data_IF_989009000215
#
_entry.id   IF_989009000215
#
_cell.length_a   1.000
_cell.length_b   1.000
_cell.length_c   1.000
_cell.angle_alpha   90.00
_cell.angle_beta   90.00
_cell.angle_gamma   90.00
#
_symmetry.space_group_name_H-M   'P 1'
#
loop_
_entity.id
_entity.type
_entity.pdbx_description
1 polymer ?
#
# COMPACT_ATOMS: atom_id res chain seq x y z
N UNK A 1 -9.94 -3.42 35.89
CA UNK A 1 -9.78 -4.60 34.53
C UNK A 1 -10.74 -4.05 33.21
N UNK A 2 -10.04 -3.78 32.52
CA UNK A 2 -10.82 -3.24 31.46
C UNK A 2 -10.64 -4.04 30.69
N UNK A 3 -11.97 -4.02 30.11
CA UNK A 3 -12.81 -5.22 28.82
C UNK A 3 -11.92 -4.93 27.74
N UNK A 4 -11.33 -6.01 27.46
CA UNK A 4 -10.30 -6.19 26.42
C UNK A 4 -11.14 -6.39 25.09
N UNK A 5 -11.39 -5.02 24.31
CA UNK A 5 -12.10 -4.81 23.15
C UNK A 5 -11.49 -5.62 21.95
N UNK A 6 -12.71 -6.56 21.54
CA UNK A 6 -12.22 -7.38 20.23
C UNK A 6 -12.15 -6.24 18.72
N UNK A 7 -12.34 -4.87 19.28
CA UNK A 7 -11.94 -4.12 18.20
C UNK A 7 -10.48 -3.43 18.11
N UNK A 8 -10.01 -3.12 17.29
CA UNK A 8 -8.85 -2.52 17.20
C UNK A 8 -8.85 -1.16 17.96
N UNK A 9 -8.13 -0.58 18.63
CA UNK A 9 -8.30 0.92 19.06
C UNK A 9 -7.98 1.48 17.42
N UNK A 10 -7.35 1.59 16.81
CA UNK A 10 -7.54 2.43 15.48
C UNK A 10 -8.68 2.89 14.88
N UNK A 11 -9.41 1.50 14.86
CA UNK A 11 -10.78 1.51 14.14
C UNK A 11 -11.63 2.18 15.13
N UNK A 12 -11.72 1.88 16.70
CA UNK A 12 -12.64 2.41 17.14
C UNK A 12 -13.03 3.74 17.23
N UNK A 13 -11.56 5.09 17.48
CA UNK A 13 -11.20 6.01 17.52
C UNK A 13 -12.01 6.45 15.91
N UNK A 14 -11.42 5.62 14.59
CA UNK A 14 -11.92 6.12 13.40
C UNK A 14 -13.67 6.52 13.44
N UNK A 15 -14.30 5.23 14.54
CA UNK A 15 -15.97 5.25 14.57
C UNK A 15 -16.21 6.33 15.62
N UNK A 16 -15.66 7.32 16.07
CA UNK A 16 -16.03 8.45 16.97
C UNK A 16 -15.93 7.56 18.19
N UNK A 17 -15.64 6.58 18.51
CA UNK A 17 -15.81 6.00 19.86
C UNK A 17 -14.54 7.08 21.00
N UNK A 18 -15.25 6.70 22.13
CA UNK A 18 -14.47 7.14 23.25
C UNK A 18 -13.47 5.80 23.28
N UNK A 19 -11.91 6.35 23.30
CA UNK A 19 -10.89 6.05 23.35
C UNK A 19 -9.90 6.33 24.91
N UNK A 20 -8.62 5.38 25.02
CA UNK A 20 -8.10 5.91 26.34
C UNK A 20 -6.92 6.68 26.23
N UNK A 21 -6.50 6.32 24.98
CA UNK A 21 -5.56 7.40 24.25
C UNK A 21 -5.49 7.32 22.60
N UNK A 22 -4.81 8.05 22.11
CA UNK A 22 -4.44 8.04 20.38
C UNK A 22 -4.21 6.38 19.71
N UNK A 23 -4.89 6.74 18.80
CA UNK A 23 -4.04 5.68 18.30
C UNK A 23 -2.63 5.94 17.73
N UNK A 24 -1.95 5.07 17.21
CA UNK A 24 -0.93 5.68 16.54
C UNK A 24 -0.20 4.29 15.62
N UNK A 25 0.25 5.34 14.57
CA UNK A 25 0.42 4.82 13.37
C UNK A 25 1.57 5.50 12.41
N UNK A 26 3.05 5.23 12.04
CA UNK A 26 3.96 6.19 11.28
C UNK A 26 3.75 5.89 9.85
N UNK A 27 3.70 6.68 9.13
CA UNK A 27 3.72 7.09 8.11
C UNK A 27 5.15 6.13 7.60
N UNK A 28 5.34 5.22 6.78
CA UNK A 28 6.64 4.92 6.12
C UNK A 28 7.11 3.99 7.27
N UNK A 29 6.38 3.32 7.98
CA UNK A 29 7.10 2.07 9.01
C UNK A 29 7.71 0.83 8.59
N UNK A 30 7.05 0.44 7.25
CA UNK A 30 7.95 -0.45 6.45
C UNK A 30 9.15 0.36 5.67
N UNK A 31 10.20 0.84 6.67
CA UNK A 31 11.10 2.10 6.01
C UNK A 31 12.37 0.80 5.84
N UNK A 32 13.32 1.94 4.97
CA UNK A 32 14.78 1.61 4.64
C UNK A 32 15.71 1.33 5.61
N UNK A 33 15.01 2.10 6.80
CA UNK A 33 16.05 2.04 8.21
C UNK A 33 16.20 0.77 9.12
N UNK A 34 15.02 -0.29 8.45
CA UNK A 34 14.74 -1.30 9.15
C UNK A 34 16.18 -2.70 8.20
N UNK A 35 17.04 -2.74 9.32
CA UNK A 35 17.71 -4.01 8.69
C UNK A 35 16.79 -5.50 8.26
N UNK A 36 15.99 -5.65 8.35
CA UNK A 36 15.11 -7.05 7.84
C UNK A 36 14.54 -6.28 6.56
N UNK A 37 14.08 -4.90 6.43
CA UNK A 37 13.69 -4.64 5.15
C UNK A 37 15.23 -4.86 4.19
N UNK A 38 16.04 -4.30 4.94
CA UNK A 38 17.06 -4.36 3.33
C UNK A 38 17.48 -5.23 3.29
N UNK A 39 18.05 -6.54 3.80
CA UNK A 39 18.24 -8.03 3.69
C UNK A 39 16.86 -8.61 2.58
N UNK A 40 15.83 -7.78 2.68
CA UNK A 40 15.03 -8.32 2.01
C UNK A 40 14.21 -7.98 0.43
N UNK A 41 15.04 -6.81 0.62
CA UNK A 41 15.30 -5.98 -0.71
C UNK A 41 16.76 -6.73 -1.42
N UNK A 42 17.73 -7.27 -0.96
CA UNK A 42 18.78 -7.19 -1.34
C UNK A 42 18.33 -9.08 -2.04
N UNK A 43 17.45 -9.53 -1.58
CA UNK A 43 17.03 -11.28 -2.15
C UNK A 43 15.66 -10.41 -3.32
N UNK A 44 15.13 -9.61 -2.99
CA UNK A 44 13.87 -9.02 -3.79
C UNK A 44 14.31 -7.92 -4.05
N UNK A 45 15.19 -7.25 -5.15
CA UNK A 45 15.44 -5.73 -5.84
C UNK A 45 13.92 -5.21 -6.37
N UNK A 46 13.47 -5.45 -7.28
CA UNK A 46 12.13 -5.36 -7.48
C UNK A 46 11.36 -4.59 -6.63
N UNK A 47 10.57 -3.49 -6.75
CA UNK A 47 9.87 -2.49 -5.48
C UNK A 47 8.71 -3.46 -6.37
N UNK A 48 8.20 -4.00 -7.46
CA UNK A 48 6.41 -4.80 -7.50
C UNK A 48 6.78 -6.30 -6.80
N UNK A 49 8.22 -7.12 -6.87
CA UNK A 49 8.38 -7.99 -6.28
C UNK A 49 7.80 -8.39 -4.87
N UNK A 50 8.72 -7.19 -4.25
CA UNK A 50 8.02 -7.06 -3.13
C UNK A 50 6.69 -6.54 -2.36
N UNK A 51 6.17 -6.07 -3.40
CA UNK A 51 4.59 -5.72 -3.21
C UNK A 51 3.25 -6.37 -3.90
N UNK A 52 3.71 -7.45 -4.55
CA UNK A 52 2.83 -8.26 -5.40
C UNK A 52 2.98 -9.64 -5.57
N UNK A 53 4.03 -9.77 -4.63
CA UNK A 53 4.54 -11.68 -4.23
C UNK A 53 3.78 -11.59 -2.86
N UNK A 54 2.67 -12.13 -2.25
CA UNK A 54 1.85 -12.22 -1.07
C UNK A 54 2.86 -12.58 -0.01
N UNK A 55 3.68 -13.55 -0.14
CA UNK A 55 4.79 -13.61 0.95
C UNK A 55 5.94 -12.74 1.47
N UNK A 56 6.36 -11.97 0.79
CA UNK A 56 6.96 -11.02 0.91
C UNK A 56 6.33 -9.71 0.99
N UNK A 57 5.30 -9.32 0.55
CA UNK A 57 4.72 -7.89 0.86
C UNK A 57 3.92 -8.11 2.20
N UNK A 58 3.89 -9.52 2.59
CA UNK A 58 3.02 -9.31 4.27
C UNK A 58 4.28 -9.73 5.36
N UNK A 59 5.11 -9.99 5.02
CA UNK A 59 6.61 -10.46 6.03
C UNK A 59 6.64 -8.75 5.71
N UNK A 60 7.01 -7.84 4.96
CA UNK A 60 7.59 -6.61 4.54
C UNK A 60 6.44 -5.50 6.15
N UNK A 61 5.17 -5.77 5.27
CA UNK A 61 4.03 -5.11 6.70
C UNK A 61 4.19 -5.31 8.02
N UNK A 62 4.27 -6.81 8.22
CA UNK A 62 4.80 -6.85 9.59
C UNK A 62 5.67 -6.99 10.52
N UNK A 63 6.87 -6.86 9.93
CA UNK A 63 8.29 -6.29 10.36
C UNK A 63 8.04 -4.82 11.32
N UNK A 64 7.69 -4.19 10.92
CA UNK A 64 6.88 -2.63 11.94
C UNK A 64 6.62 -3.06 12.46
N UNK A 65 5.30 -3.73 12.40
CA UNK A 65 4.21 -4.18 13.53
C UNK A 65 4.87 -5.18 14.56
N UNK A 66 5.66 -6.05 14.69
CA UNK A 66 6.46 -7.36 15.61
C UNK A 66 7.65 -6.50 15.92
N UNK A 67 8.18 -4.79 15.64
CA UNK A 67 9.22 -4.70 16.12
C UNK A 67 9.12 -3.15 17.14
N UNK A 68 7.74 -2.72 16.81
CA UNK A 68 6.86 -1.61 17.44
C UNK A 68 5.03 -1.55 18.17
N UNK A 69 4.93 -2.99 17.79
CA UNK A 69 3.30 -3.03 17.66
C UNK A 69 2.42 -1.60 17.45
N UNK A 70 2.68 -0.92 16.61
CA UNK A 70 1.49 0.06 16.53
C UNK A 70 -0.07 -0.27 15.92
N UNK A 71 -0.66 0.88 16.12
CA UNK A 71 -2.08 0.53 16.58
C UNK A 71 -2.37 0.47 15.11
N UNK A 72 -1.99 0.54 13.98
CA UNK A 72 -1.98 -0.02 12.84
C UNK A 72 -1.08 -0.50 11.93
N UNK A 73 -1.00 -1.21 11.22
CA UNK A 73 -0.81 -1.92 9.38
C UNK A 73 -0.84 -2.06 8.50
N UNK A 74 0.24 -0.87 7.85
CA UNK A 74 -0.30 -0.96 6.08
C UNK A 74 -0.10 -1.87 5.65
N UNK A 75 -0.76 -2.51 4.54
CA UNK A 75 -0.14 -3.41 3.38
C UNK A 75 0.90 -2.31 2.32
N UNK A 76 1.79 -2.95 2.69
CA UNK A 76 2.98 -2.84 2.07
C UNK A 76 2.54 -2.94 0.20
N UNK A 77 2.36 -1.73 -0.56
CA UNK A 77 2.12 -1.40 -2.08
C UNK A 77 3.00 -0.51 -2.28
N UNK A 78 2.19 -0.27 -3.72
CA UNK A 78 1.91 1.27 -4.30
C UNK A 78 0.47 2.13 -4.29
N UNK A 79 0.70 3.66 -4.29
CA UNK A 79 -0.37 4.26 -4.85
C UNK A 79 -0.76 3.93 -6.11
N UNK A 80 0.07 3.51 -7.27
CA UNK A 80 -0.14 3.39 -8.70
C UNK A 80 -0.21 1.72 -9.09
N UNK A 81 -0.84 0.73 -8.30
CA UNK A 81 -0.72 -0.44 -8.53
C UNK A 81 -2.21 -0.59 -8.89
N UNK A 82 -2.86 -0.12 -9.04
CA UNK A 82 -4.42 -0.64 -9.65
C UNK A 82 -3.90 0.01 -11.02
N UNK A 83 -3.05 0.83 -11.50
CA UNK A 83 -2.73 1.55 -13.10
C UNK A 83 -2.29 0.51 -13.85
N UNK A 84 -1.86 -0.91 -13.75
CA UNK A 84 -1.75 -2.06 -14.91
C UNK A 84 -2.90 -2.49 -15.15
N UNK A 85 -4.39 -2.92 -14.30
CA UNK A 85 -5.16 -3.32 -14.49
C UNK A 85 -6.18 -2.45 -15.14
N UNK A 86 -5.96 -1.59 -15.30
CA UNK A 86 -6.66 -0.77 -16.13
C UNK A 86 -6.18 -0.27 -17.63
N UNK A 87 -4.82 -1.21 -17.87
CA UNK A 87 -4.06 -1.23 -19.31
C UNK A 87 -2.77 0.19 -19.64
N UNK A 88 -2.52 0.69 -18.41
CA UNK A 88 -1.75 1.47 -18.43
C UNK A 88 0.04 0.99 -17.82
N UNK A 89 0.44 0.39 -18.88
CA UNK A 89 1.67 -0.23 -18.55
C UNK A 89 3.15 1.05 -17.67
N UNK A 90 3.09 0.39 -17.02
CA UNK A 90 4.27 1.32 -15.82
C UNK A 90 4.89 0.03 -15.29
N UNK A 91 6.11 0.46 -14.50
CA UNK A 91 7.17 0.11 -13.54
C UNK A 91 7.59 1.47 -12.50
N UNK A 92 7.89 0.75 -11.35
CA UNK A 92 8.46 1.58 -10.25
C UNK A 92 9.97 1.35 -10.08
N UNK A 93 10.67 2.43 -10.64
CA UNK A 93 12.10 1.81 -10.62
C UNK A 93 12.76 2.52 -9.28
N UNK A 94 13.84 2.09 -8.97
CA UNK A 94 14.38 2.25 -7.71
C UNK A 94 15.13 4.09 -7.85
N UNK A 95 14.64 4.46 -6.64
CA UNK A 95 15.11 6.13 -6.47
C UNK A 95 14.50 6.91 -7.46
N UNK A 96 13.81 6.45 -8.39
CA UNK A 96 12.90 7.53 -9.63
C UNK A 96 11.24 7.25 -8.70
N UNK A 97 10.68 6.18 -8.36
CA UNK A 97 9.35 5.78 -8.58
C UNK A 97 8.81 5.70 -9.27
N UNK A 98 7.69 5.71 -9.62
CA UNK A 98 6.56 5.05 -10.79
C UNK A 98 7.05 5.76 -11.71
N UNK A 99 6.58 5.20 -13.16
CA UNK A 99 7.40 5.39 -14.70
C UNK A 99 6.32 5.06 -15.04
N UNK A 100 5.53 5.61 -16.11
CA UNK A 100 4.72 5.03 -16.80
C UNK A 100 5.04 5.10 -18.46
N UNK A 101 5.32 4.08 -19.16
CA UNK A 101 5.66 4.53 -20.48
C UNK A 101 5.34 4.74 -21.03
N UNK A 102 3.90 4.75 -21.61
CA UNK A 102 3.02 5.43 -22.56
C UNK A 102 1.93 6.35 -21.86
N UNK A 103 2.53 7.34 -21.27
CA UNK A 103 1.86 8.24 -20.40
C UNK A 103 0.44 9.10 -21.57
N UNK A 104 -0.71 9.02 -21.38
CA UNK A 104 -1.85 9.35 -21.76
C UNK A 104 -1.89 10.85 -21.83
N UNK A 105 -1.98 10.83 -23.95
CA UNK A 105 -2.14 12.81 -23.71
C UNK A 105 -3.18 12.75 -24.75
N UNK A 106 -3.90 12.02 -25.37
CA UNK A 106 -5.44 11.88 -26.14
C UNK A 106 -6.80 11.08 -25.26
N UNK A 107 -8.12 11.62 -25.65
CA UNK A 107 -9.06 11.29 -25.70
C UNK A 107 -8.70 9.78 -26.08
N UNK A 108 -8.85 9.26 -27.26
CA UNK A 108 -8.66 8.12 -27.31
C UNK A 108 -7.85 7.17 -26.83
N UNK A 109 -7.11 7.48 -26.03
CA UNK A 109 -6.24 6.84 -25.00
C UNK A 109 -7.08 6.66 -24.06
N UNK A 110 -7.74 7.86 -23.37
CA UNK A 110 -8.33 7.41 -22.17
C UNK A 110 -9.89 6.59 -22.30
N UNK A 111 -10.60 6.55 -23.71
CA UNK A 111 -11.75 5.96 -23.95
C UNK A 111 -11.14 4.31 -24.36
N UNK A 112 -9.37 4.52 -24.00
CA UNK A 112 -8.91 2.98 -24.20
C UNK A 112 -8.85 2.47 -22.52
N UNK A 113 -8.86 3.37 -21.89
CA UNK A 113 -8.85 2.29 -20.61
C UNK A 113 -9.90 1.38 -20.42
N UNK A 114 -9.24 0.19 -19.75
CA UNK A 114 -10.27 -0.48 -19.39
C UNK A 114 -11.23 -0.12 -17.67
N UNK A 115 -12.38 -0.73 -17.24
CA UNK A 115 -12.48 -0.71 -15.48
C UNK A 115 -12.10 -1.87 -15.09
N UNK A 116 -11.50 -1.70 -13.91
CA UNK A 116 -10.36 -2.19 -12.83
C UNK A 116 -11.13 -3.00 -12.39
N UNK A 117 -11.31 -4.99 -12.80
CA UNK A 117 -11.50 -5.46 -11.75
C UNK A 117 -10.37 -6.37 -10.64
N UNK A 118 -10.64 -5.71 -9.77
CA UNK A 118 -9.53 -6.02 -8.65
C UNK A 118 -9.58 -7.51 -8.27
N UNK A 119 -10.73 -8.24 -8.48
CA UNK A 119 -10.22 -9.74 -8.55
C UNK A 119 -9.47 -10.57 -9.32
N UNK A 120 -9.53 -10.06 -10.65
CA UNK A 120 -8.48 -10.53 -11.60
C UNK A 120 -7.33 -9.57 -11.97
N UNK A 121 -7.02 -8.67 -11.66
CA UNK A 121 -6.20 -7.46 -11.91
C UNK A 121 -5.04 -7.42 -10.70
N UNK A 122 -5.75 -7.70 -9.32
CA UNK A 122 -5.13 -7.23 -8.38
C UNK A 122 -5.38 -8.86 -7.37
N UNK A 123 -5.05 -9.81 -7.64
CA UNK A 123 -5.79 -10.57 -7.00
C UNK A 123 -4.82 -10.95 -5.36
N UNK A 124 -3.36 -10.99 -5.99
CA UNK A 124 -2.30 -10.73 -3.89
C UNK A 124 -2.65 -9.77 -3.41
N UNK A 125 -3.57 -8.61 -3.54
CA UNK A 125 -4.09 -7.72 -2.41
C UNK A 125 -4.91 -8.01 -1.72
N UNK A 126 -5.98 -8.85 -2.49
CA UNK A 126 -6.91 -9.47 -1.26
C UNK A 126 -6.03 -11.06 -0.51
N UNK A 127 -5.09 -11.51 -0.86
CA UNK A 127 -4.63 -12.77 -0.36
C UNK A 127 -3.85 -11.93 1.03
N UNK A 128 -3.00 -11.04 0.41
CA UNK A 128 -1.96 -9.98 1.68
C UNK A 128 -3.34 -9.39 2.75
N UNK A 129 -3.88 -8.64 2.30
CA UNK A 129 -4.99 -8.36 3.19
C UNK A 129 -5.54 -9.32 4.34
N UNK A 130 -6.08 -10.57 3.74
CA UNK A 130 -6.74 -11.56 4.53
C UNK A 130 -5.53 -12.00 5.56
N UNK A 131 -4.18 -12.23 5.09
CA UNK A 131 -3.25 -12.44 5.55
C UNK A 131 -2.73 -11.42 6.84
N UNK A 132 -2.70 -10.28 6.13
CA UNK A 132 -2.24 -9.37 7.40
C UNK A 132 -3.56 -9.47 8.67
N UNK A 133 -4.94 -9.57 8.25
CA UNK A 133 -6.18 -9.24 9.09
C UNK A 133 -5.78 -10.76 10.06
N UNK A 134 -5.86 -11.73 9.91
CA UNK A 134 -5.31 -12.90 10.08
C UNK A 134 -4.59 -12.86 11.32
N UNK A 135 -3.26 -12.23 10.97
CA UNK A 135 -2.07 -12.46 11.95
C UNK A 135 -2.27 -11.33 12.94
N UNK A 136 -2.49 -10.51 12.69
CA UNK A 136 -2.88 -8.68 13.90
C UNK A 136 -3.96 -9.04 14.68
N UNK A 137 -5.18 -9.77 14.10
CA UNK A 137 -6.04 -10.20 14.95
C UNK A 137 -7.06 -8.82 15.28
N UNK A 138 -7.15 -8.66 16.49
CA UNK A 138 -7.71 -7.49 16.87
C UNK A 138 -6.47 -6.32 18.12
N UNK A 139 -5.42 -6.69 17.74
CA UNK A 139 -4.23 -6.09 17.97
C UNK A 139 -4.15 -4.88 17.28
N UNK A 140 -4.14 -4.74 15.89
CA UNK A 140 -4.03 -3.64 15.29
C UNK A 140 -5.15 -3.58 14.27
N UNK A 141 -5.05 -2.21 14.00
CA UNK A 141 -6.07 -2.33 12.50
C UNK A 141 -4.93 -2.03 11.60
N UNK A 142 -5.65 -3.24 10.08
CA UNK A 142 -5.42 -3.09 8.86
C UNK A 142 -5.66 -2.32 8.22
N UNK A 143 -4.60 -1.36 7.55
CA UNK A 143 -5.01 -0.17 6.57
C UNK A 143 -4.47 -0.37 4.87
N UNK A 144 -5.49 -0.33 4.14
CA UNK A 144 -5.35 -0.27 2.50
C UNK A 144 -4.37 0.71 2.42
N UNK A 145 -3.52 1.12 1.00
CA UNK A 145 -3.25 2.05 0.46
C UNK A 145 -3.51 1.41 -1.21
N UNK A 146 -3.90 3.12 -1.38
CA UNK A 146 -4.31 3.28 -2.52
C UNK A 146 -4.06 4.98 -3.05
N UNK A 147 -3.97 5.28 -4.35
CA UNK A 147 -4.03 7.03 -4.77
C UNK A 147 -5.39 7.33 -4.91
N UNK A 148 -5.71 8.54 -4.60
CA UNK A 148 -6.87 8.67 -4.98
C UNK A 148 -6.70 8.90 -6.66
N UNK A 149 -8.38 9.41 -7.42
CA UNK A 149 -8.25 9.46 -8.41
C UNK A 149 -7.37 10.18 -9.31
N UNK A 150 -7.61 11.66 -8.50
CA UNK A 150 -6.64 12.88 -8.97
C UNK A 150 -5.22 12.52 -9.03
N UNK A 151 -5.02 11.61 -8.20
CA UNK A 151 -3.29 11.13 -8.04
C UNK A 151 -2.78 10.44 -8.97
N UNK A 152 -4.00 9.69 -9.41
CA UNK A 152 -3.67 8.37 -10.66
C UNK A 152 -3.26 8.91 -11.98
N UNK A 153 -4.58 9.94 -12.49
CA UNK A 153 -4.91 10.41 -13.09
C UNK A 153 -3.52 11.26 -13.24
N UNK A 154 -2.80 12.11 -12.38
CA UNK A 154 -1.82 12.69 -12.69
C UNK A 154 -1.09 11.72 -13.17
N UNK A 155 -0.29 10.69 -12.67
CA UNK A 155 0.65 9.99 -13.05
C UNK A 155 0.38 9.59 -14.27
N UNK A 156 -0.29 9.03 -14.43
CA UNK A 156 -1.07 8.38 -15.88
C UNK A 156 -0.74 9.11 -16.90
N UNK A 157 -0.89 10.56 -17.03
CA UNK A 157 -0.98 11.58 -17.74
C UNK A 157 0.04 12.26 -18.07
N UNK A 158 1.59 12.69 -16.39
CA UNK A 158 2.38 13.18 -16.28
C UNK A 158 3.72 12.29 -16.73
N UNK A 159 3.47 10.69 -16.27
CA UNK A 159 4.30 9.53 -16.37
C UNK A 159 5.22 9.25 -15.70
N UNK A 160 4.99 10.61 -14.71
CA UNK A 160 5.97 10.44 -13.44
C UNK A 160 5.50 10.66 -12.53
N UNK A 161 6.39 10.74 -11.11
CA UNK A 161 6.37 11.99 -10.24
C UNK A 161 6.17 12.84 -10.26
N UNK A 162 5.08 13.88 -9.88
CA UNK A 162 4.89 15.49 -10.73
C UNK A 162 6.29 16.03 -9.92
N UNK A 163 7.18 17.15 -9.95
CA UNK A 163 7.81 17.63 -9.06
C UNK A 163 6.87 18.84 -8.49
N UNK A 164 7.39 18.79 -7.09
CA UNK A 164 7.07 19.91 -6.35
C UNK A 164 7.01 21.50 -7.48
N UNK A 165 6.62 22.06 -7.89
CA UNK A 165 6.25 23.26 -7.80
C UNK A 165 6.96 24.48 -6.79
N UNK A 166 7.92 24.67 -6.72
CA UNK A 166 8.85 25.29 -5.70
C UNK A 166 7.97 26.99 -5.70
#
# INVERSE_FOLDING_TARGET
MGVSSTVPLLLRAARGEKVDRPPVWMMRQAGRYMKAYRDLREKYPSFRERSEIPEVAIEVSLQPWRAFQPDGVILFSDIVTPLPGMGIDMDIAEGKGPIIFSPIRTQKQVDGLHPLNPETALPFIRQILGALRQEVGSASTVLGFVGAPWTLAAYAVEGKALKPIL
#
